data_IF_041406741265
#
_entry.id   IF_041406741265
#
_cell.length_a   1.000
_cell.length_b   1.000
_cell.length_c   1.000
_cell.angle_alpha   90.00
_cell.angle_beta   90.00
_cell.angle_gamma   90.00
#
_symmetry.space_group_name_H-M   'P 1'
#
loop_
_entity.id
_entity.type
_entity.pdbx_description
1 polymer ?
#
# COMPACT_ATOMS: atom_id res chain seq x y z
N UNK A 1 -13.79 -0.17 12.52
CA UNK A 1 -13.26 -1.06 11.18
C UNK A 1 -12.62 0.83 10.50
N UNK A 2 -11.07 0.71 9.93
CA UNK A 2 -10.83 1.69 8.95
C UNK A 2 -12.08 2.06 7.86
N UNK A 3 -12.62 3.62 7.27
CA UNK A 3 -13.37 3.57 6.14
C UNK A 3 -12.46 2.98 5.09
N UNK A 4 -13.26 3.03 4.07
CA UNK A 4 -12.74 2.42 2.52
C UNK A 4 -11.57 3.34 1.99
N UNK A 5 -12.21 4.30 2.49
CA UNK A 5 -11.20 6.35 1.84
C UNK A 5 -9.28 5.58 2.77
N UNK A 6 -9.46 5.28 4.13
CA UNK A 6 -8.90 5.63 4.73
C UNK A 6 -7.60 4.38 4.49
N UNK A 7 -8.19 3.16 4.18
CA UNK A 7 -7.71 1.53 3.63
C UNK A 7 -7.54 1.60 2.44
N UNK A 8 -7.69 2.44 1.83
CA UNK A 8 -7.29 2.80 -0.06
C UNK A 8 -6.21 3.92 0.11
N UNK A 9 -6.33 4.45 0.87
CA UNK A 9 -5.12 5.75 0.95
C UNK A 9 -3.62 4.56 1.65
N UNK A 10 -4.00 3.74 2.73
CA UNK A 10 -2.80 3.44 3.11
C UNK A 10 -2.47 2.37 2.47
N UNK A 11 -2.86 2.22 1.45
CA UNK A 11 -2.50 0.54 0.65
C UNK A 11 -2.10 1.48 -0.35
N UNK A 12 -2.36 2.52 -1.19
CA UNK A 12 -1.67 3.28 -2.35
C UNK A 12 -0.53 3.55 -1.53
N UNK A 13 0.12 4.78 -0.46
CA UNK A 13 0.95 5.02 0.42
C UNK A 13 2.38 3.89 1.01
N UNK A 14 1.58 2.98 1.21
CA UNK A 14 2.48 1.51 1.86
C UNK A 14 2.83 0.98 0.60
N UNK A 15 2.39 0.84 -0.73
CA UNK A 15 2.89 0.40 -2.12
C UNK A 15 3.98 1.79 -2.93
N UNK A 16 3.14 2.79 -2.70
CA UNK A 16 4.48 3.93 -3.03
C UNK A 16 6.17 3.63 -2.58
N UNK A 17 5.78 3.56 -0.86
CA UNK A 17 6.83 3.56 -0.38
C UNK A 17 7.46 2.29 -0.62
N UNK A 18 6.71 0.89 -0.79
CA UNK A 18 7.80 0.26 -1.40
C UNK A 18 8.43 -0.06 -2.95
N UNK A 19 8.13 1.06 -3.69
CA UNK A 19 8.80 1.18 -5.17
C UNK A 19 10.01 2.04 -4.65
N UNK A 20 9.89 3.37 -3.78
CA UNK A 20 11.04 3.76 -3.16
C UNK A 20 11.93 3.64 -2.30
N UNK A 21 11.53 2.45 -1.52
CA UNK A 21 12.61 1.35 -0.62
C UNK A 21 13.11 0.42 -1.78
N UNK A 22 12.33 0.06 -2.92
CA UNK A 22 12.72 -0.82 -3.91
C UNK A 22 14.03 0.03 -4.86
N UNK A 23 13.67 1.27 -5.15
CA UNK A 23 14.85 2.21 -6.01
C UNK A 23 15.74 2.49 -5.23
N UNK A 24 15.87 2.95 -3.74
CA UNK A 24 17.12 3.18 -2.85
C UNK A 24 18.07 2.18 -2.31
N UNK A 25 17.47 0.70 -2.17
CA UNK A 25 17.98 -0.08 -1.54
C UNK A 25 18.33 -1.53 -1.94
N UNK A 26 17.40 -1.68 -2.86
CA UNK A 26 17.22 -2.72 -4.07
C UNK A 26 15.71 -3.59 -4.02
N UNK A 27 15.83 -4.44 -4.83
CA UNK A 27 14.97 -5.56 -4.26
C UNK A 27 15.26 -6.61 -3.28
N UNK A 28 16.14 -6.97 -3.22
CA UNK A 28 16.68 -8.25 -2.04
C UNK A 28 16.90 -7.38 -0.49
N UNK A 29 17.17 -6.24 -0.45
CA UNK A 29 17.30 -5.88 0.57
C UNK A 29 16.10 -5.86 2.17
N UNK A 30 16.39 -6.41 2.84
CA UNK A 30 15.90 -6.44 4.09
C UNK A 30 14.33 -5.32 4.20
N UNK A 31 15.37 -3.93 3.86
CA UNK A 31 13.94 -2.86 3.98
C UNK A 31 13.19 -3.14 3.27
N UNK A 32 13.12 -3.44 2.15
CA UNK A 32 12.48 -3.88 0.57
C UNK A 32 11.53 -5.14 1.13
N UNK A 33 11.84 -5.92 1.88
CA UNK A 33 11.28 -7.05 2.60
C UNK A 33 9.91 -6.57 3.68
N UNK A 34 10.69 -5.59 4.25
CA UNK A 34 9.72 -4.60 5.60
C UNK A 34 8.70 -4.05 4.79
N UNK A 35 9.42 -3.85 3.85
CA UNK A 35 8.13 -2.57 2.83
C UNK A 35 7.28 -2.96 1.63
N UNK A 36 7.72 -4.35 1.82
CA UNK A 36 6.48 -5.32 0.86
C UNK A 36 5.28 -5.99 2.05
N UNK A 37 6.25 -6.53 3.18
CA UNK A 37 5.17 -6.61 4.34
C UNK A 37 4.17 -5.62 4.29
N UNK A 38 4.37 -4.83 4.65
CA UNK A 38 3.35 -3.68 5.00
C UNK A 38 2.65 -2.94 3.95
N UNK A 39 3.18 -3.43 2.68
CA UNK A 39 2.24 -2.88 1.50
C UNK A 39 0.94 -4.02 1.77
N UNK A 40 1.72 -5.48 1.80
CA UNK A 40 0.79 -6.44 1.98
C UNK A 40 -0.35 -6.60 2.90
N UNK A 41 -0.29 -6.13 4.08
CA UNK A 41 -0.66 -5.76 4.85
C UNK A 41 -1.98 -4.75 4.84
N UNK A 42 -1.62 -3.79 4.53
CA UNK A 42 -2.40 -2.72 3.91
C UNK A 42 -3.00 -2.91 2.76
N UNK A 43 -3.09 -3.42 1.64
CA UNK A 43 -3.85 -3.91 0.83
C UNK A 43 -4.66 -5.12 1.22
N UNK A 44 -4.56 -6.28 2.65
CA UNK A 44 -5.51 -7.33 2.77
C UNK A 44 -6.61 -6.38 3.45
N UNK A 45 -6.40 -5.40 4.42
CA UNK A 45 -6.93 -4.87 4.82
C UNK A 45 -7.99 -3.86 4.30
N UNK A 46 -7.25 -3.18 2.69
CA UNK A 46 -8.59 -2.57 2.04
C UNK A 46 -9.36 -3.00 1.25
N UNK A 47 -9.15 -4.52 1.02
CA UNK A 47 -9.47 -5.78 0.40
C UNK A 47 -10.48 -6.12 1.09
N UNK A 48 -10.25 -6.34 2.63
CA UNK A 48 -11.07 -6.54 4.16
C UNK A 48 -12.45 -5.76 3.89
N UNK A 49 -12.19 -4.12 3.96
CA UNK A 49 -13.19 -3.02 3.76
C UNK A 49 -13.78 -2.97 2.96
N UNK A 50 -13.76 -4.06 1.37
CA UNK A 50 -14.37 -3.71 0.57
C UNK A 50 -13.92 -2.41 -0.26
N UNK A 51 -12.53 -2.36 -0.49
CA UNK A 51 -11.96 -1.56 -1.48
C UNK A 51 -12.28 -2.23 -3.09
N UNK A 52 -12.55 -1.12 -3.50
CA UNK A 52 -12.50 -1.39 -4.98
C UNK A 52 -11.43 -0.72 -6.12
N UNK A 53 -11.29 -1.10 -7.18
CA UNK A 53 -10.01 -0.36 -7.94
C UNK A 53 -9.93 1.12 -8.43
N UNK A 54 -11.50 1.36 -8.07
CA UNK A 54 -11.93 2.92 -8.35
C UNK A 54 -11.65 3.55 -6.91
N UNK A 55 -11.71 3.06 -5.74
CA UNK A 55 -11.13 3.45 -4.62
C UNK A 55 -9.69 3.86 -4.27
N UNK A 56 -9.04 2.80 -4.81
CA UNK A 56 -7.47 3.05 -4.89
C UNK A 56 -7.03 4.11 -5.74
N UNK A 57 -7.70 3.83 -7.07
CA UNK A 57 -7.45 5.00 -8.08
C UNK A 57 -7.78 6.29 -7.58
N UNK A 58 -9.00 6.59 -6.81
CA UNK A 58 -9.19 7.76 -6.46
C UNK A 58 -8.34 8.48 -5.40
N UNK A 59 -7.83 7.67 -4.77
CA UNK A 59 -6.67 7.29 -3.35
C UNK A 59 -5.14 8.26 -3.86
N UNK A 60 -5.19 7.88 -4.78
CA UNK A 60 -3.84 7.74 -5.75
C UNK A 60 -3.80 9.72 -5.87
N UNK A 61 -4.86 10.17 -6.79
CA UNK A 61 -4.98 10.92 -7.10
C UNK A 61 -5.47 12.29 -6.37
N UNK A 62 -5.72 11.76 -4.86
CA UNK A 62 -5.45 12.78 -3.71
C UNK A 62 -4.46 13.36 -3.36
#
# INVERSE_FOLDING_TARGET
MPSKQTAAAAAVAAGQNLVNTVAQHGLTSPETQQATNAAAVALDTAEAAGCTRDDYANARNR
#
